data_IF_596772331914
#
_entry.id   IF_596772331914
#
_cell.length_a   1.000
_cell.length_b   1.000
_cell.length_c   1.000
_cell.angle_alpha   90.00
_cell.angle_beta   90.00
_cell.angle_gamma   90.00
#
_symmetry.space_group_name_H-M   'P 1'
#
loop_
_entity.id
_entity.type
_entity.pdbx_description
1 polymer ?
#
# COMPACT_ATOMS: atom_id res chain seq x y z
N UNK A 1 0.83 -3.68 -6.10
CA UNK A 1 -0.36 -4.21 -6.49
C UNK A 1 -1.90 -3.24 -6.48
N UNK A 2 -2.28 -3.29 -7.03
CA UNK A 2 -3.67 -2.15 -7.04
C UNK A 2 -3.92 -1.84 -5.45
N UNK A 3 -4.15 -0.60 -5.55
CA UNK A 3 -4.39 -0.29 -4.11
C UNK A 3 -5.64 -0.64 -2.91
N UNK A 4 -6.15 -0.95 -4.04
CA UNK A 4 -7.56 -1.79 -3.48
C UNK A 4 -7.21 -3.01 -2.59
N UNK A 5 -6.24 -3.36 -3.49
CA UNK A 5 -5.90 -4.98 -3.08
C UNK A 5 -4.85 -5.06 -1.80
N UNK A 6 -4.32 -4.06 -1.63
CA UNK A 6 -3.41 -3.49 -0.62
C UNK A 6 -4.12 -3.15 0.70
N UNK A 7 -5.12 -2.37 0.33
CA UNK A 7 -6.27 -2.26 1.45
C UNK A 7 -6.87 -3.14 2.11
N UNK A 8 -7.13 -4.57 0.93
CA UNK A 8 -7.68 -5.64 1.40
C UNK A 8 -6.84 -6.81 2.34
N UNK A 9 -5.99 -6.34 1.94
CA UNK A 9 -4.83 -7.30 2.27
C UNK A 9 -4.55 -7.07 3.92
N UNK A 10 -4.39 -5.46 3.98
CA UNK A 10 -4.07 -4.82 5.09
C UNK A 10 -5.20 -5.08 6.09
N UNK A 11 -6.04 -4.86 5.63
CA UNK A 11 -7.11 -5.13 6.64
C UNK A 11 -7.63 -6.04 6.98
N UNK A 12 -7.76 -7.44 6.23
CA UNK A 12 -7.60 -9.06 6.91
C UNK A 12 -6.63 -9.22 7.37
N UNK A 13 -5.17 -9.04 7.53
CA UNK A 13 -4.47 -9.12 8.47
C UNK A 13 -4.52 -8.44 10.10
N UNK A 14 -4.95 -7.13 9.87
CA UNK A 14 -5.36 -6.74 10.71
C UNK A 14 -6.18 -6.85 11.80
N UNK A 15 -7.30 -7.52 11.32
CA UNK A 15 -8.60 -8.52 11.71
C UNK A 15 -8.32 -9.58 12.37
N UNK A 16 -7.07 -10.76 11.87
CA UNK A 16 -6.69 -11.71 11.94
C UNK A 16 -5.16 -11.33 13.30
N UNK A 17 -4.86 -10.05 13.48
CA UNK A 17 -3.88 -9.49 14.56
C UNK A 17 -4.79 -8.94 16.07
N UNK A 18 -5.83 -8.59 15.62
CA UNK A 18 -7.07 -8.37 16.77
C UNK A 18 -7.86 -9.37 17.52
N UNK A 19 -8.33 -10.17 16.36
CA UNK A 19 -8.56 -11.54 17.13
C UNK A 19 -7.60 -12.43 17.85
N UNK A 20 -6.37 -12.44 17.27
CA UNK A 20 -5.28 -13.20 18.39
C UNK A 20 -4.56 -12.68 19.26
N UNK A 21 -4.22 -11.14 19.08
CA UNK A 21 -3.34 -10.42 20.21
C UNK A 21 -3.83 -9.28 20.99
N UNK A 22 -5.52 -8.95 20.53
CA UNK A 22 -6.82 -8.13 21.35
C UNK A 22 -7.47 -8.95 21.75
N UNK A 23 -7.57 -9.34 22.38
CA UNK A 23 -8.83 -10.19 22.90
C UNK A 23 -9.55 -9.14 23.68
N UNK A 24 -9.28 -8.13 24.34
CA UNK A 24 -10.10 -7.27 25.41
C UNK A 24 -11.27 -6.05 24.02
N UNK A 25 -10.79 -5.69 23.00
CA UNK A 25 -11.03 -5.41 21.96
C UNK A 25 -12.00 -6.07 21.32
N UNK A 26 -12.45 -7.57 21.34
CA UNK A 26 -13.43 -8.98 20.88
C UNK A 26 -14.08 -8.53 22.01
N UNK A 27 -13.87 -8.54 23.30
CA UNK A 27 -14.89 -8.88 24.52
C UNK A 27 -15.27 -7.71 24.58
N UNK A 28 -15.12 -6.44 24.34
CA UNK A 28 -16.07 -5.16 23.98
C UNK A 28 -16.87 -5.38 23.03
N UNK A 29 -16.53 -5.68 21.85
CA UNK A 29 -17.32 -5.94 20.90
C UNK A 29 -18.72 -6.97 20.74
N UNK A 30 -18.36 -8.01 21.83
CA UNK A 30 -19.03 -9.03 21.78
C UNK A 30 -20.32 -8.75 23.39
N UNK A 31 -19.57 -7.85 23.74
CA UNK A 31 -20.36 -7.63 25.02
C UNK A 31 -21.47 -6.01 24.76
N UNK A 32 -20.82 -5.41 23.93
CA UNK A 32 -21.35 -3.97 23.65
C UNK A 32 -21.42 -3.80 22.17
N UNK A 33 -21.84 -4.07 21.16
CA UNK A 33 -21.27 -4.12 19.57
C UNK A 33 -21.55 -2.63 19.17
N UNK A 34 -22.28 -1.91 19.81
CA UNK A 34 -22.20 -0.44 19.46
C UNK A 34 -21.01 0.38 20.02
N UNK A 35 -20.47 -0.34 21.02
CA UNK A 35 -19.28 0.79 21.34
C UNK A 35 -17.56 0.07 20.74
N UNK A 36 -17.90 -1.83 20.93
CA UNK A 36 -16.33 -2.17 20.22
C UNK A 36 -16.77 -2.62 19.17
N UNK A 37 -17.09 -1.83 18.22
CA UNK A 37 -16.93 -2.06 16.88
C UNK A 37 -16.17 -0.86 16.25
N UNK A 38 -16.37 0.29 16.48
CA UNK A 38 -15.93 1.36 16.47
C UNK A 38 -14.35 1.38 16.50
N UNK A 39 -13.66 0.87 17.55
CA UNK A 39 -12.70 0.61 17.99
C UNK A 39 -12.29 -0.45 16.86
N UNK A 40 -12.39 -1.15 16.38
CA UNK A 40 -12.12 -2.27 15.72
C UNK A 40 -12.20 -2.08 14.23
N UNK A 41 -13.25 -1.43 13.96
CA UNK A 41 -13.68 -1.22 12.35
C UNK A 41 -12.36 0.05 12.45
N UNK A 42 -12.23 0.80 12.89
CA UNK A 42 -11.22 1.91 13.13
C UNK A 42 -9.69 1.65 12.37
N UNK A 43 -9.05 0.46 13.44
CA UNK A 43 -7.68 -0.17 13.17
C UNK A 43 -7.69 -0.91 12.05
N UNK A 44 -8.77 -1.68 11.50
CA UNK A 44 -8.93 -2.04 10.49
C UNK A 44 -9.08 -1.15 9.08
N UNK A 45 -9.55 -0.39 8.90
CA UNK A 45 -9.95 1.04 7.98
C UNK A 45 -8.54 1.46 8.01
N UNK A 46 -8.26 1.87 9.32
CA UNK A 46 -6.73 2.72 9.39
C UNK A 46 -5.59 2.27 8.79
N UNK A 47 -5.67 0.89 8.90
CA UNK A 47 -4.21 -0.06 8.52
C UNK A 47 -4.75 -0.09 6.77
N UNK A 48 -5.82 -0.58 6.33
CA UNK A 48 -6.22 -0.43 5.07
C UNK A 48 -6.54 0.87 4.28
N UNK A 49 -6.24 1.76 5.08
CA UNK A 49 -6.18 3.12 4.16
C UNK A 49 -4.32 3.61 4.30
N UNK A 50 -3.57 3.19 4.92
CA UNK A 50 -2.46 3.26 5.18
C UNK A 50 -1.82 2.70 4.11
N UNK A 51 -2.08 1.42 3.69
CA UNK A 51 -1.62 0.56 2.93
C UNK A 51 -1.73 0.94 1.79
N UNK A 52 -2.93 1.65 1.34
CA UNK A 52 -3.30 2.05 -0.06
C UNK A 52 -2.76 3.34 -0.49
N UNK A 53 -2.50 4.39 0.78
CA UNK A 53 -1.83 5.81 0.65
C UNK A 53 -0.40 5.31 0.47
N UNK A 54 0.59 4.40 0.48
CA UNK A 54 1.53 4.35 0.21
C UNK A 54 2.34 4.40 -1.49
N UNK A 55 0.89 4.00 -1.86
CA UNK A 55 0.92 3.85 -3.53
C UNK A 55 1.01 4.96 -4.00
N UNK A 56 0.57 6.29 -3.48
CA UNK A 56 0.40 7.59 -4.29
C UNK A 56 1.75 8.12 -4.85
N UNK A 57 2.78 8.04 -4.05
CA UNK A 57 4.04 8.59 -4.89
C UNK A 57 4.30 7.75 -6.30
N UNK A 58 3.40 6.57 -6.86
CA UNK A 58 3.96 6.14 -7.89
C UNK A 58 2.95 6.37 -9.25
N UNK A 59 1.63 7.55 -8.37
CA UNK A 59 0.89 8.23 -9.08
C UNK A 59 1.73 9.74 -9.63
N UNK A 60 1.79 9.89 -8.52
CA UNK A 60 2.97 11.18 -7.96
C UNK A 60 4.44 11.65 -9.23
N UNK A 61 4.85 10.33 -8.78
CA UNK A 61 6.33 10.11 -9.92
C UNK A 61 6.28 10.06 -11.39
N UNK A 62 5.09 9.39 -11.66
CA UNK A 62 4.61 9.02 -13.02
C UNK A 62 4.27 10.57 -13.65
N UNK A 63 3.32 11.32 -13.22
CA UNK A 63 2.77 12.75 -13.17
C UNK A 63 3.49 13.76 -14.03
N UNK A 64 4.44 13.23 -12.46
CA UNK A 64 6.22 14.30 -12.67
C UNK A 64 6.79 13.95 -13.77
N UNK A 65 6.93 12.90 -14.31
CA UNK A 65 8.22 12.05 -15.31
C UNK A 65 7.14 12.26 -16.38
N UNK A 66 5.74 12.20 -16.72
CA UNK A 66 5.33 12.55 -17.94
C UNK A 66 5.25 13.92 -17.89
N UNK A 67 6.02 14.97 -17.34
CA UNK A 67 6.00 16.33 -18.35
C UNK A 67 7.74 16.41 -18.77
N UNK A 68 8.54 15.34 -19.08
CA UNK A 68 9.37 15.06 -19.87
C UNK A 68 9.89 14.09 -20.29
N UNK A 69 8.97 12.89 -20.36
CA UNK A 69 8.87 11.76 -21.26
C UNK A 69 7.26 11.64 -21.78
N UNK A 70 7.32 11.96 -22.77
CA UNK A 70 6.30 11.38 -23.63
C UNK A 70 5.43 9.97 -23.67
N UNK A 71 6.64 9.26 -23.58
CA UNK A 71 6.20 7.98 -23.38
C UNK A 71 5.25 7.72 -22.31
N UNK A 72 5.07 8.47 -21.28
CA UNK A 72 4.58 8.74 -19.78
C UNK A 72 3.47 9.45 -19.81
N UNK A 73 3.04 10.01 -20.48
CA UNK A 73 1.37 10.98 -21.12
C UNK A 73 0.59 9.89 -20.82
N UNK A 74 0.49 9.12 -21.16
CA UNK A 74 -1.03 7.83 -21.15
C UNK A 74 -0.98 7.67 -20.07
N UNK A 75 0.36 6.96 -18.81
CA UNK A 75 0.29 6.59 -17.82
C UNK A 75 -0.05 7.58 -16.73
N UNK A 76 -0.66 8.96 -16.75
CA UNK A 76 -0.50 10.30 -16.06
C UNK A 76 -1.91 9.96 -15.39
N UNK A 77 -2.93 9.51 -16.19
CA UNK A 77 -4.37 8.98 -16.09
C UNK A 77 -4.12 7.36 -15.28
N UNK A 78 -5.15 7.93 -13.70
CA UNK A 78 -4.88 6.95 -12.86
C UNK A 78 -5.78 5.61 -13.45
N UNK A 79 -6.48 5.88 -14.66
CA UNK A 79 -7.79 4.90 -15.21
C UNK A 79 -7.35 3.91 -15.94
N UNK A 80 -6.32 4.72 -17.02
CA UNK A 80 -5.79 4.35 -17.96
C UNK A 80 -4.24 3.34 -17.13
N UNK A 81 -3.60 3.58 -16.09
CA UNK A 81 -2.06 2.95 -15.28
C UNK A 81 -3.22 2.07 -14.39
N UNK A 82 -4.31 1.84 -14.14
CA UNK A 82 -5.01 0.83 -13.61
C UNK A 82 -5.35 0.17 -14.28
N UNK A 83 -6.21 -0.09 -15.30
CA UNK A 83 -6.47 -1.09 -15.54
C UNK A 83 -5.41 -1.99 -16.94
N UNK A 84 -4.43 -0.99 -17.18
CA UNK A 84 -2.95 -2.14 -17.88
C UNK A 84 -1.82 -2.18 -16.66
N UNK A 85 -2.14 -2.46 -15.90
CA UNK A 85 -1.34 -1.99 -14.26
C UNK A 85 0.33 -2.88 -14.86
N UNK A 86 0.45 -4.04 -15.24
CA UNK A 86 1.21 -5.10 -15.93
C UNK A 86 1.89 -4.34 -16.61
N UNK A 87 1.98 -3.38 -17.81
CA UNK A 87 2.47 -2.47 -18.74
C UNK A 87 2.85 -1.32 -18.56
N UNK A 88 1.83 -1.15 -17.51
CA UNK A 88 2.36 0.35 -16.94
C UNK A 88 4.06 0.10 -16.01
N UNK A 89 3.57 -0.69 -15.23
CA UNK A 89 4.83 -0.85 -14.16
C UNK A 89 5.94 -1.68 -15.25
N UNK A 90 5.73 -2.43 -16.22
CA UNK A 90 6.64 -2.38 -17.43
C UNK A 90 7.69 -1.48 -17.44
N UNK A 91 6.75 -0.02 -18.44
CA UNK A 91 7.04 0.71 -18.79
C UNK A 91 7.66 1.76 -17.50
N UNK A 92 7.43 1.77 -16.46
CA UNK A 92 8.05 2.18 -15.07
C UNK A 92 9.71 1.67 -14.97
N UNK A 93 9.45 0.73 -15.08
CA UNK A 93 10.72 0.02 -14.81
C UNK A 93 11.59 0.29 -15.88
N UNK A 94 11.08 -0.08 -17.31
CA UNK A 94 12.00 0.50 -18.44
C UNK A 94 12.29 1.91 -18.39
N UNK A 95 12.00 2.74 -17.67
CA UNK A 95 12.25 4.02 -17.99
C UNK A 95 12.91 4.34 -16.56
N UNK A 96 13.60 3.08 -15.88
CA UNK A 96 14.04 3.67 -14.36
C UNK A 96 13.58 3.99 -13.24
N UNK A 97 12.19 4.73 -13.19
CA UNK A 97 11.40 5.16 -12.30
C UNK A 97 11.56 4.23 -11.26
N UNK A 98 11.22 2.94 -11.57
CA UNK A 98 10.74 1.64 -10.39
C UNK A 98 12.01 1.58 -9.36
N UNK A 99 13.18 1.99 -9.01
CA UNK A 99 13.80 2.09 -8.25
C UNK A 99 13.76 3.08 -7.58
N UNK A 100 13.52 4.34 -8.03
CA UNK A 100 13.10 6.03 -7.18
C UNK A 100 11.65 5.41 -6.50
N UNK A 101 10.49 4.67 -6.94
CA UNK A 101 9.54 4.06 -6.47
C UNK A 101 9.52 3.43 -5.33
N UNK A 102 10.47 2.26 -5.26
CA UNK A 102 10.86 1.73 -4.50
C UNK A 102 11.33 2.33 -3.19
N UNK A 103 12.45 3.40 -3.47
CA UNK A 103 13.02 4.29 -1.83
C UNK A 103 11.63 5.05 -1.38
N UNK A 104 11.08 5.16 -2.32
CA UNK A 104 9.81 6.31 -1.45
C UNK A 104 8.89 5.97 -0.94
N UNK A 105 8.58 4.67 -1.49
CA UNK A 105 7.86 3.40 -0.86
C UNK A 105 8.80 3.11 0.39
N UNK A 106 9.54 2.64 0.94
CA UNK A 106 10.20 1.86 1.76
C UNK A 106 10.51 3.62 2.50
N UNK A 107 10.23 5.00 2.35
CA UNK A 107 11.29 6.17 3.02
C UNK A 107 9.23 6.06 3.67
N UNK A 108 8.79 6.06 2.98
CA UNK A 108 7.12 6.61 3.37
C UNK A 108 6.48 5.70 4.57
N UNK A 109 6.79 4.16 4.70
CA UNK A 109 7.06 3.02 5.19
C UNK A 109 7.21 3.43 6.71
N UNK A 110 8.37 3.77 6.78
CA UNK A 110 9.59 3.80 7.86
C UNK A 110 8.75 5.29 8.79
N UNK A 111 8.77 6.52 7.77
CA UNK A 111 8.25 7.65 8.44
C UNK A 111 6.85 7.54 8.97
N UNK A 112 5.94 6.67 8.35
CA UNK A 112 4.58 6.77 8.72
C UNK A 112 4.34 5.40 10.04
N UNK A 113 5.47 4.81 10.24
CA UNK A 113 5.97 3.95 11.28
C UNK A 113 6.32 4.73 12.58
N UNK A 114 7.74 5.54 12.21
CA UNK A 114 8.12 6.63 13.03
C UNK A 114 7.16 7.51 13.70
N UNK A 115 6.15 7.91 12.70
CA UNK A 115 5.09 9.17 13.62
C UNK A 115 4.75 8.37 13.86
N UNK A 116 3.74 7.60 14.12
CA UNK A 116 2.81 6.67 14.63
C UNK A 116 3.55 6.33 16.00
N UNK A 117 4.44 5.47 15.74
CA UNK A 117 5.28 5.03 17.30
C UNK A 117 5.18 6.91 18.35
N UNK A 118 5.98 7.63 17.91
CA UNK A 118 6.66 8.96 18.16
C UNK A 118 5.13 10.05 18.72
N UNK A 119 4.37 10.06 17.63
CA UNK A 119 3.05 11.08 17.89
C UNK A 119 1.99 10.79 18.16
N UNK A 120 1.51 8.79 17.61
CA UNK A 120 0.34 8.48 18.34
C UNK A 120 0.24 6.84 18.32
N UNK A 121 0.71 6.38 19.48
CA UNK A 121 1.79 5.16 19.74
C UNK A 121 0.40 4.08 19.97
N UNK A 122 -1.27 4.55 20.04
CA UNK A 122 -2.40 3.87 20.44
C UNK A 122 -2.25 3.28 18.67
N UNK A 123 -2.06 4.07 17.55
CA UNK A 123 -2.71 3.24 16.36
C UNK A 123 -1.26 3.14 15.38
N UNK A 124 0.07 2.80 16.28
CA UNK A 124 1.40 1.95 15.90
C UNK A 124 0.99 0.79 15.08
N UNK A 125 0.37 -0.04 16.08
CA UNK A 125 0.09 -1.70 15.51
C UNK A 125 -1.03 -1.54 14.04
N UNK A 126 -2.36 -0.77 14.22
CA UNK A 126 -2.68 -1.00 12.50
C UNK A 126 -1.76 -0.22 11.48
N UNK A 127 -0.88 0.77 12.22
CA UNK A 127 -0.30 1.45 11.66
C UNK A 127 0.90 0.62 10.71
N UNK A 128 1.39 -0.13 11.65
CA UNK A 128 2.65 -0.60 10.92
C UNK A 128 2.24 -2.07 10.15
N UNK A 129 0.72 -2.81 10.77
CA UNK A 129 0.11 -3.95 9.60
C UNK A 129 0.06 -3.24 8.20
N UNK A 130 -0.62 -2.21 8.15
CA UNK A 130 -0.61 -1.90 6.79
C UNK A 130 0.96 -1.36 6.11
N UNK A 131 1.60 -0.83 6.49
CA UNK A 131 2.97 -0.61 6.05
C UNK A 131 3.86 -1.62 5.73
N UNK A 132 3.42 -2.71 6.80
CA UNK A 132 4.80 -3.83 6.25
C UNK A 132 3.94 -4.91 5.64
N UNK A 133 2.32 -4.88 5.27
CA UNK A 133 1.77 -5.93 4.64
C UNK A 133 1.77 -5.61 3.21
N UNK A 134 1.95 -4.38 2.87
CA UNK A 134 1.57 -3.32 1.80
C UNK A 134 3.35 -3.32 0.99
N UNK A 135 4.47 -3.50 2.03
CA UNK A 135 5.74 -3.86 1.53
C UNK A 135 5.67 -5.28 0.82
N UNK A 136 5.54 -6.31 2.00
CA UNK A 136 5.80 -7.62 1.61
C UNK A 136 5.02 -8.49 0.57
N UNK A 137 3.74 -7.74 0.16
CA UNK A 137 3.12 -8.08 -0.69
C UNK A 137 3.77 -7.35 -2.39
N UNK A 138 4.51 -6.50 -2.15
CA UNK A 138 4.49 -5.90 -3.65
C UNK A 138 5.59 -6.68 -4.01
N UNK A 139 6.36 -7.40 -3.24
CA UNK A 139 8.21 -8.10 -3.55
C UNK A 139 8.21 -9.45 -4.47
N UNK A 140 7.15 -9.88 -4.20
CA UNK A 140 6.51 -10.96 -5.60
C UNK A 140 6.38 -10.28 -6.92
N UNK A 141 5.82 -9.37 -6.99
CA UNK A 141 5.01 -8.22 -7.84
C UNK A 141 6.20 -7.67 -8.41
N UNK A 142 7.01 -7.33 -7.59
CA UNK A 142 8.30 -6.46 -8.48
C UNK A 142 9.06 -7.84 -9.17
N UNK A 143 9.67 -8.51 -8.43
CA UNK A 143 9.98 -9.99 -9.28
C UNK A 143 9.28 -10.23 -10.16
N UNK A 144 7.87 -9.98 -10.48
CA UNK A 144 7.30 -10.86 -12.03
C UNK A 144 7.83 -9.53 -12.66
N UNK A 145 7.49 -8.49 -12.39
CA UNK A 145 7.33 -7.10 -13.47
C UNK A 145 9.36 -7.28 -14.07
N UNK A 146 9.84 -7.51 -12.77
CA UNK A 146 11.40 -7.39 -13.44
C UNK A 146 11.80 -8.55 -14.64
N UNK A 147 10.97 -9.98 -14.46
CA UNK A 147 11.14 -10.66 -15.57
C UNK A 147 10.63 -10.44 -16.74
N UNK A 148 9.12 -9.97 -16.70
CA UNK A 148 8.54 -9.89 -17.68
C UNK A 148 8.77 -8.56 -19.05
N UNK A 149 9.87 -7.23 -18.05
CA UNK A 149 10.59 -6.46 -18.70
C UNK A 149 11.50 -6.91 -19.83
N UNK A 150 12.37 -8.19 -19.19
CA UNK A 150 13.38 -8.63 -20.07
C UNK A 150 12.87 -9.51 -21.26
N UNK A 151 11.74 -9.44 -20.93
CA UNK A 151 10.56 -10.35 -22.45
C UNK A 151 10.39 -8.92 -23.93
N UNK A 152 11.26 -8.89 -24.72
CA UNK A 152 10.97 -8.33 -25.77
C UNK A 152 9.43 -8.16 -26.46
N UNK A 153 8.70 -9.26 -25.91
CA UNK A 153 7.18 -9.54 -26.41
C UNK A 153 6.23 -8.69 -25.61
N UNK A 154 6.14 -7.86 -24.71
CA UNK A 154 5.81 -7.18 -23.34
C UNK A 154 6.01 -5.69 -23.55
#
# INVERSE_FOLDING_TARGET
>A
MLPQNHFMVAAVLTAAVIMGFYPEMIDELLIDPASGIWPWLGWVVLAGTVAALIDLDVIILTRRAARTDPELVPWSDPMVATKDLEVFLVVLYRKGLFRTIIWTHLAFAVLATLLAYLLAPSVLVPVAIGVWSHIATDVPYIWRIRKAAGNPNI
#
